data_IF_561045326228
#
_entry.id   IF_561045326228
#
_cell.length_a   1.000
_cell.length_b   1.000
_cell.length_c   1.000
_cell.angle_alpha   90.00
_cell.angle_beta   90.00
_cell.angle_gamma   90.00
#
_symmetry.space_group_name_H-M   'P 1'
#
loop_
_entity.id
_entity.type
_entity.pdbx_description
1 polymer ?
#
# COMPACT_ATOMS: atom_id res chain seq x y z
N UNK A 1 12.26 48.79 -62.43
CA UNK A 1 11.14 48.24 -62.92
C UNK A 1 11.24 47.37 -63.96
N UNK A 2 10.53 46.23 -63.78
CA UNK A 2 10.74 44.98 -64.80
C UNK A 2 11.59 44.17 -65.17
N UNK A 3 11.14 42.78 -64.35
CA UNK A 3 10.78 41.81 -65.42
C UNK A 3 11.78 41.43 -66.87
N UNK A 4 12.28 39.84 -66.98
CA UNK A 4 13.02 39.37 -67.88
C UNK A 4 12.64 38.08 -67.98
N UNK A 5 12.68 37.73 -69.08
CA UNK A 5 11.83 36.26 -69.31
C UNK A 5 12.62 35.04 -70.63
N UNK A 6 12.67 33.89 -70.39
CA UNK A 6 12.75 33.33 -71.73
C UNK A 6 12.05 31.33 -71.09
N UNK A 7 10.63 30.60 -71.31
CA UNK A 7 10.58 30.40 -72.54
C UNK A 7 12.03 29.28 -73.28
N UNK A 8 11.80 28.17 -73.82
CA UNK A 8 10.34 26.76 -73.80
C UNK A 8 11.28 25.51 -74.08
N UNK A 9 10.62 24.41 -73.91
CA UNK A 9 11.06 23.41 -74.84
C UNK A 9 10.19 21.83 -74.54
N UNK A 10 9.22 22.08 -75.05
CA UNK A 10 8.09 20.80 -75.51
C UNK A 10 8.30 20.03 -76.51
N UNK A 11 8.41 18.60 -76.72
CA UNK A 11 8.18 18.02 -78.16
C UNK A 11 7.35 16.84 -77.66
N UNK A 12 6.22 16.50 -77.53
CA UNK A 12 5.14 15.16 -77.66
C UNK A 12 5.72 14.49 -78.91
N UNK A 13 5.91 13.17 -78.55
CA UNK A 13 5.45 11.97 -79.86
C UNK A 13 4.72 11.08 -79.24
N UNK A 14 3.37 10.25 -78.92
CA UNK A 14 3.24 8.93 -79.13
C UNK A 14 2.96 8.82 -80.62
N UNK A 15 2.03 7.56 -80.67
CA UNK A 15 1.37 6.94 -80.13
C UNK A 15 1.56 4.97 -80.61
N UNK A 16 1.28 4.08 -80.09
CA UNK A 16 0.54 3.16 -80.30
C UNK A 16 -0.40 2.47 -79.26
N UNK A 17 -1.44 1.87 -79.55
CA UNK A 17 -2.37 0.79 -79.04
C UNK A 17 -1.85 -0.46 -79.37
N UNK A 18 -2.05 -0.91 -78.47
CA UNK A 18 -2.09 -2.58 -78.59
C UNK A 18 -2.98 -3.32 -77.64
N UNK A 19 -4.18 -3.74 -78.18
CA UNK A 19 -5.62 -4.02 -77.39
C UNK A 19 -5.05 -5.65 -77.58
N UNK A 20 -5.25 -6.17 -75.83
CA UNK A 20 -5.89 -7.13 -75.78
C UNK A 20 -6.51 -7.77 -74.05
N UNK A 21 -7.20 -8.56 -74.35
CA UNK A 21 -8.30 -8.68 -74.03
C UNK A 21 -8.71 -8.60 -72.18
N UNK A 22 -9.65 -8.20 -71.62
CA UNK A 22 -10.77 -8.39 -70.23
C UNK A 22 -10.32 -9.83 -70.34
N UNK A 23 -10.05 -10.48 -69.10
CA UNK A 23 -10.11 -11.32 -68.13
C UNK A 23 -10.59 -10.63 -66.80
N UNK A 24 -12.06 -10.15 -66.31
CA UNK A 24 -12.53 -10.11 -65.05
C UNK A 24 -12.55 -11.17 -64.57
N UNK A 25 -11.70 -10.79 -63.43
CA UNK A 25 -11.83 -11.67 -62.05
C UNK A 25 -12.20 -11.64 -61.22
N UNK A 26 -13.61 -11.49 -60.94
CA UNK A 26 -14.70 -11.55 -59.83
C UNK A 26 -13.62 -11.93 -58.33
N UNK A 27 -11.90 -11.59 -58.29
CA UNK A 27 -11.55 -11.85 -56.68
C UNK A 27 -12.51 -10.85 -55.86
N UNK A 28 -13.62 -11.61 -55.31
CA UNK A 28 -14.57 -11.39 -53.76
C UNK A 28 -13.56 -11.00 -53.39
N UNK A 29 -14.03 -9.75 -52.65
CA UNK A 29 -13.58 -9.20 -51.19
C UNK A 29 -13.72 -10.01 -50.08
N UNK A 30 -13.13 -10.77 -50.22
CA UNK A 30 -12.37 -11.80 -48.57
C UNK A 30 -12.42 -10.77 -47.33
N UNK A 31 -13.32 -10.28 -46.75
CA UNK A 31 -13.07 -9.39 -45.23
C UNK A 31 -11.50 -10.32 -44.60
N UNK A 32 -10.63 -9.03 -45.03
CA UNK A 32 -9.44 -9.27 -43.86
C UNK A 32 -10.05 -9.26 -42.76
N UNK A 33 -10.67 -10.86 -42.29
CA UNK A 33 -10.34 -11.10 -40.82
C UNK A 33 -9.23 -10.17 -40.39
N UNK A 34 -9.14 -9.24 -39.78
CA UNK A 34 -8.59 -8.91 -38.76
C UNK A 34 -8.45 -10.04 -37.38
N UNK A 35 -7.50 -10.99 -37.69
CA UNK A 35 -7.24 -11.61 -36.29
C UNK A 35 -7.05 -10.83 -35.46
N UNK A 36 -7.94 -10.94 -34.79
CA UNK A 36 -8.27 -10.25 -33.31
C UNK A 36 -7.32 -11.19 -32.60
N UNK A 37 -6.04 -11.14 -32.41
CA UNK A 37 -5.16 -11.40 -31.37
C UNK A 37 -5.73 -11.03 -29.62
N UNK A 38 -6.98 -11.41 -29.74
CA UNK A 38 -7.11 -11.22 -28.27
C UNK A 38 -6.21 -12.23 -27.71
N UNK A 39 -4.83 -11.31 -26.87
CA UNK A 39 -3.70 -11.92 -26.22
C UNK A 39 -4.57 -12.55 -25.08
N UNK A 40 -4.39 -13.64 -24.77
CA UNK A 40 -5.04 -14.72 -24.11
C UNK A 40 -4.89 -13.89 -22.63
N UNK A 41 -5.98 -12.91 -22.25
CA UNK A 41 -6.30 -12.92 -20.66
C UNK A 41 -6.33 -14.10 -19.83
N UNK A 42 -6.16 -14.50 -19.15
CA UNK A 42 -5.51 -15.81 -18.93
C UNK A 42 -6.84 -15.74 -17.49
N UNK A 43 -7.57 -16.69 -17.32
CA UNK A 43 -8.64 -16.61 -17.38
C UNK A 43 -8.43 -16.59 -15.52
N UNK A 44 -8.45 -15.29 -15.08
CA UNK A 44 -8.39 -15.64 -13.18
C UNK A 44 -9.60 -16.29 -12.58
N UNK A 45 -9.01 -16.78 -11.11
CA UNK A 45 -9.82 -18.04 -10.80
C UNK A 45 -9.85 -16.58 -9.20
N UNK A 46 -11.17 -15.96 -9.56
CA UNK A 46 -11.18 -15.08 -8.76
C UNK A 46 -11.99 -15.44 -7.15
N UNK A 47 -12.12 -16.42 -6.79
CA UNK A 47 -12.47 -17.78 -6.03
C UNK A 47 -10.83 -17.90 -5.57
N UNK A 48 -10.01 -18.32 -6.12
CA UNK A 48 -9.16 -18.69 -5.70
C UNK A 48 -8.35 -17.73 -5.20
N UNK A 49 -8.41 -16.48 -5.63
CA UNK A 49 -7.77 -15.24 -5.28
C UNK A 49 -8.24 -14.96 -3.94
N UNK A 50 -9.62 -14.73 -3.75
CA UNK A 50 -10.25 -14.13 -2.81
C UNK A 50 -9.85 -15.30 -1.57
N UNK A 51 -10.10 -16.73 -1.43
CA UNK A 51 -9.66 -17.44 -0.32
C UNK A 51 -7.91 -17.33 0.12
N UNK A 52 -7.21 -16.91 -1.53
CA UNK A 52 -5.84 -16.82 -0.99
C UNK A 52 -5.90 -15.24 -0.17
N UNK A 53 -6.42 -14.40 -0.41
CA UNK A 53 -6.51 -12.88 0.03
C UNK A 53 -7.08 -13.24 1.71
N UNK A 54 -8.10 -13.71 1.75
CA UNK A 54 -8.95 -14.04 2.65
C UNK A 54 -7.87 -14.96 4.20
N UNK A 55 -7.38 -15.73 3.56
CA UNK A 55 -6.10 -16.93 4.06
C UNK A 55 -4.91 -15.96 4.71
N UNK A 56 -4.05 -14.96 3.52
CA UNK A 56 -3.25 -14.10 3.96
C UNK A 56 -3.36 -13.19 4.96
N UNK A 57 -4.31 -12.69 4.75
CA UNK A 57 -4.86 -11.24 5.61
C UNK A 57 -5.38 -12.15 7.32
N UNK A 58 -5.95 -12.86 7.32
CA UNK A 58 -6.09 -13.33 8.46
C UNK A 58 -5.21 -14.70 9.15
N UNK A 59 -4.14 -14.37 9.01
CA UNK A 59 -2.60 -15.21 9.18
C UNK A 59 -2.96 -16.65 9.31
N UNK A 60 -3.84 -16.89 8.20
CA UNK A 60 -2.95 -18.30 7.57
C UNK A 60 -1.60 -18.49 6.56
N UNK A 61 -0.59 -19.43 7.09
CA UNK A 61 0.22 -19.68 6.36
C UNK A 61 -0.09 -19.95 5.29
N UNK A 62 1.14 -19.78 4.03
CA UNK A 62 1.06 -20.35 2.55
C UNK A 62 -0.03 -20.84 2.54
N UNK A 63 -1.04 -20.15 1.49
CA UNK A 63 -2.08 -20.33 0.87
C UNK A 63 -2.10 -21.58 0.17
N UNK A 64 -2.84 -22.63 0.02
CA UNK A 64 -2.89 -24.09 -0.39
C UNK A 64 -2.72 -23.76 -2.19
N UNK A 65 -3.26 -22.72 -3.02
CA UNK A 65 -3.86 -22.98 -4.39
C UNK A 65 -2.82 -21.60 -4.88
N UNK A 66 -2.11 -22.14 -5.70
CA UNK A 66 -1.64 -21.49 -6.89
C UNK A 66 -2.69 -20.27 -7.41
N UNK A 67 -2.27 -19.30 -7.35
CA UNK A 67 -2.95 -17.97 -8.34
C UNK A 67 -1.46 -17.46 -9.61
N UNK A 68 -1.95 -18.06 -10.83
CA UNK A 68 -1.08 -17.21 -11.79
C UNK A 68 -0.90 -15.89 -11.75
N UNK A 69 0.35 -15.01 -11.71
CA UNK A 69 0.97 -13.66 -11.24
C UNK A 69 1.24 -13.68 -9.48
N UNK A 70 0.56 -14.75 -8.58
CA UNK A 70 1.19 -14.37 -7.21
C UNK A 70 2.07 -15.48 -6.94
N UNK A 71 3.49 -15.48 -7.09
CA UNK A 71 4.41 -16.79 -6.90
C UNK A 71 5.06 -16.55 -5.43
N UNK A 72 4.47 -15.45 -4.90
CA UNK A 72 4.81 -15.46 -2.92
C UNK A 72 4.02 -14.38 -2.60
N UNK A 73 2.76 -15.10 -2.37
CA UNK A 73 1.25 -14.31 -1.92
C UNK A 73 1.27 -13.96 -0.85
N UNK A 74 2.59 -14.37 0.20
CA UNK A 74 2.95 -14.13 1.72
C UNK A 74 3.79 -12.80 1.39
N UNK A 75 4.35 -12.46 0.04
CA UNK A 75 4.98 -11.24 0.40
C UNK A 75 4.15 -9.94 -0.15
N UNK A 76 3.03 -10.33 -1.38
CA UNK A 76 2.38 -9.98 -2.58
C UNK A 76 1.61 -9.03 -2.22
N UNK A 77 0.71 -9.98 -1.56
CA UNK A 77 -0.86 -9.43 -0.64
C UNK A 77 -0.86 -8.23 0.12
N UNK A 78 -0.13 -8.21 0.73
CA UNK A 78 0.36 -7.43 1.89
C UNK A 78 0.46 -5.92 1.09
N UNK A 79 1.45 -5.86 -0.03
CA UNK A 79 1.96 -4.77 -0.87
C UNK A 79 0.35 -4.27 -1.67
N UNK A 80 -0.68 -5.35 -2.30
CA UNK A 80 -1.55 -5.40 -3.02
C UNK A 80 -2.39 -4.72 -2.04
N UNK A 81 -2.55 -5.07 -1.07
CA UNK A 81 -3.73 -4.25 0.34
C UNK A 81 -2.58 -2.98 0.68
N UNK A 82 -1.72 -2.46 0.84
CA UNK A 82 -1.36 -0.83 0.95
C UNK A 82 -1.49 -0.32 -0.27
N UNK A 83 -1.66 -0.61 -1.46
CA UNK A 83 -1.79 0.16 -2.80
C UNK A 83 -3.36 0.21 -2.95
N UNK A 84 -4.24 -0.98 -2.12
CA UNK A 84 -5.49 -0.33 -2.43
C UNK A 84 -5.83 0.64 -1.12
N UNK A 85 -5.37 0.35 -0.45
CA UNK A 85 -6.12 1.25 1.14
C UNK A 85 -5.61 2.27 1.06
N UNK A 86 -4.50 2.57 0.16
CA UNK A 86 -3.79 4.34 0.24
C UNK A 86 -4.81 4.71 -1.08
N UNK A 87 -5.32 3.73 -1.87
CA UNK A 87 -6.35 4.49 -2.76
C UNK A 87 -7.55 4.61 -2.07
N UNK A 88 -8.04 4.05 -1.34
CA UNK A 88 -9.42 3.87 -0.50
C UNK A 88 -9.23 5.39 0.41
N UNK A 89 -8.33 5.34 1.14
CA UNK A 89 -7.75 6.72 1.91
C UNK A 89 -7.83 7.95 0.63
N UNK A 90 -7.42 8.01 -0.29
CA UNK A 90 -7.04 9.02 -1.22
C UNK A 90 -8.24 9.41 -1.75
N UNK A 91 -9.67 8.78 -1.43
CA UNK A 91 -10.92 8.75 -2.20
C UNK A 91 -11.09 8.32 -3.46
N UNK A 92 -9.90 7.69 -3.90
CA UNK A 92 -9.94 7.22 -5.81
C UNK A 92 -10.58 5.73 -5.38
N UNK A 93 -11.47 6.40 -7.09
CA UNK A 93 -12.43 4.91 -7.10
C UNK A 93 -11.95 3.81 -7.58
N UNK A 94 -12.42 2.44 -7.39
CA UNK A 94 -12.03 1.32 -7.38
C UNK A 94 -11.60 1.10 -8.92
N UNK A 95 -11.97 2.04 -9.98
CA UNK A 95 -10.83 1.90 -11.46
C UNK A 95 -9.66 1.89 -10.92
N UNK A 96 -9.49 3.13 -10.21
CA UNK A 96 -7.82 3.84 -10.02
C UNK A 96 -6.94 2.88 -9.42
N UNK A 97 -7.96 2.49 -8.36
CA UNK A 97 -7.23 1.14 -7.52
C UNK A 97 -6.71 -0.06 -8.42
N UNK A 98 -7.67 -0.49 -9.75
CA UNK A 98 -6.95 -1.54 -10.15
C UNK A 98 -6.02 -1.06 -11.24
N UNK A 99 -5.95 -0.18 -11.60
CA UNK A 99 -5.13 0.53 -12.63
C UNK A 99 -3.99 0.85 -11.56
N UNK A 100 -3.60 1.02 -10.21
CA UNK A 100 -2.44 0.64 -9.48
C UNK A 100 -2.16 -0.63 -9.34
N UNK A 101 -3.07 -1.46 -8.94
CA UNK A 101 -2.93 -2.65 -8.63
C UNK A 101 -2.12 -3.82 -10.02
N UNK A 102 -2.70 -3.35 -11.07
CA UNK A 102 -2.04 -4.17 -12.32
C UNK A 102 -1.14 -3.25 -12.86
N UNK A 103 -0.62 -2.16 -12.56
CA UNK A 103 1.01 -1.61 -12.63
C UNK A 103 1.82 -1.90 -11.90
N UNK A 104 1.34 -2.25 -10.47
CA UNK A 104 2.75 -2.83 -9.32
C UNK A 104 2.82 -4.37 -9.98
N UNK A 105 1.89 -5.19 -10.46
CA UNK A 105 1.56 -6.64 -11.12
C UNK A 105 2.77 -7.01 -12.41
N UNK A 106 2.52 -5.13 -12.88
CA UNK A 106 3.41 -5.43 -14.34
C UNK A 106 5.25 -4.96 -14.23
N UNK A 107 4.96 -3.98 -13.05
CA UNK A 107 6.64 -3.21 -12.62
C UNK A 107 7.29 -4.43 -11.90
N UNK A 108 6.66 -4.76 -10.93
CA UNK A 108 7.40 -5.69 -9.75
C UNK A 108 6.91 -6.72 -9.50
N UNK A 109 5.65 -7.53 -10.42
CA UNK A 109 5.48 -8.48 -9.45
C UNK A 109 4.45 -8.26 -7.87
N UNK A 110 4.14 -7.11 -7.98
CA UNK A 110 3.77 -6.31 -6.54
C UNK A 110 5.03 -6.83 -5.47
N UNK A 111 6.32 -6.93 -5.92
CA UNK A 111 7.38 -6.88 -4.89
C UNK A 111 8.02 -5.50 -4.71
N UNK A 112 8.33 -5.43 -3.53
CA UNK A 112 9.15 -4.19 -3.01
C UNK A 112 10.58 -3.82 -3.15
N UNK A 113 10.54 -3.90 -4.56
CA UNK A 113 12.30 -4.19 -4.61
C UNK A 113 13.20 -3.49 -4.40
N UNK A 114 14.37 -3.56 -3.82
CA UNK A 114 15.21 -2.65 -3.99
C UNK A 114 16.41 -2.65 -5.24
N UNK A 115 16.02 -2.90 -6.45
CA UNK A 115 16.70 -3.32 -7.46
C UNK A 115 15.77 -2.86 -8.99
N UNK A 116 15.83 -2.47 -10.27
CA UNK A 116 15.06 -2.25 -10.90
C UNK A 116 16.13 -1.98 -12.21
N UNK A 117 15.81 -1.59 -13.56
CA UNK A 117 16.43 -0.92 -14.69
C UNK A 117 17.23 0.48 -14.01
N UNK A 118 18.40 0.73 -14.34
CA UNK A 118 19.11 2.27 -13.52
C UNK A 118 18.63 2.15 -12.27
N UNK A 119 17.82 3.66 -11.67
CA UNK A 119 17.55 3.42 -10.30
C UNK A 119 16.32 3.41 -9.80
N UNK A 120 15.31 2.34 -10.72
CA UNK A 120 14.16 2.17 -10.45
C UNK A 120 13.93 1.53 -9.20
N UNK A 121 13.22 1.69 -8.25
CA UNK A 121 13.01 0.95 -7.03
C UNK A 121 11.44 0.65 -6.85
N UNK A 122 11.17 0.21 -6.10
CA UNK A 122 10.19 -0.10 -5.03
C UNK A 122 8.67 -0.72 -6.03
N UNK A 123 7.89 -0.76 -5.29
CA UNK A 123 6.47 -1.65 -6.22
C UNK A 123 5.96 -1.15 -7.52
N UNK A 124 6.40 0.41 -7.83
CA UNK A 124 5.73 0.19 -9.42
C UNK A 124 7.43 0.68 -9.96
N UNK A 125 8.29 0.61 -9.71
CA UNK A 125 10.01 0.87 -10.40
C UNK A 125 10.36 2.55 -10.43
N UNK A 126 9.81 2.93 -9.56
CA UNK A 126 9.75 4.38 -9.91
C UNK A 126 11.48 5.50 -9.98
N UNK A 127 11.43 6.15 -9.98
CA UNK A 127 12.65 6.66 -10.47
C UNK A 127 13.27 7.44 -9.45
N UNK A 128 14.11 7.83 -8.77
CA UNK A 128 14.54 9.04 -7.84
C UNK A 128 14.81 10.33 -8.63
N UNK A 129 15.54 10.10 -9.67
CA UNK A 129 16.01 10.69 -10.75
C UNK A 129 15.36 11.49 -11.20
N UNK A 130 13.86 10.98 -11.32
CA UNK A 130 12.24 11.60 -11.99
C UNK A 130 11.68 12.27 -11.50
N UNK A 131 12.09 12.49 -10.49
CA UNK A 131 11.29 13.37 -9.04
C UNK A 131 9.88 12.84 -8.44
N UNK A 132 10.37 10.93 -8.62
CA UNK A 132 8.98 10.41 -7.75
C UNK A 132 9.60 10.19 -6.17
N UNK A 133 10.51 10.76 -5.73
CA UNK A 133 10.88 10.75 -4.47
C UNK A 133 12.63 10.42 -4.05
N UNK A 134 12.74 10.46 -3.00
CA UNK A 134 14.40 9.75 -2.63
C UNK A 134 14.14 8.28 -2.50
N UNK A 135 15.47 7.91 -2.45
CA UNK A 135 15.44 6.25 -2.48
C UNK A 135 14.50 5.54 -1.71
N UNK A 136 14.90 5.97 -0.60
CA UNK A 136 13.94 5.51 0.89
C UNK A 136 12.73 5.97 0.45
N UNK A 137 11.98 7.05 -0.21
CA UNK A 137 10.82 7.52 -0.21
C UNK A 137 9.93 6.41 -1.32
N UNK A 138 10.31 6.26 -2.41
CA UNK A 138 9.85 5.48 -3.22
C UNK A 138 10.02 3.81 -2.84
N UNK A 139 10.89 3.59 -1.84
CA UNK A 139 10.67 2.05 -1.58
C UNK A 139 10.14 2.19 -0.03
N UNK A 140 8.95 2.76 -0.15
CA UNK A 140 8.20 2.68 0.67
C UNK A 140 7.15 2.88 0.16
N UNK A 141 6.14 1.51 0.38
CA UNK A 141 4.83 1.12 -0.35
C UNK A 141 3.78 2.11 -0.36
N UNK A 142 3.50 2.99 0.77
CA UNK A 142 2.94 3.92 0.59
C UNK A 142 2.94 5.14 0.03
N UNK A 143 4.07 5.72 -0.16
CA UNK A 143 4.38 6.45 -0.39
C UNK A 143 4.69 6.74 -1.88
N UNK A 144 5.11 5.39 -2.57
CA UNK A 144 5.19 5.21 -3.89
C UNK A 144 3.31 4.48 -4.75
N UNK A 145 2.76 4.24 -3.70
CA UNK A 145 1.49 4.85 -4.37
C UNK A 145 0.46 5.92 -3.87
N UNK A 146 0.62 6.87 -3.05
CA UNK A 146 -0.20 8.06 -2.90
C UNK A 146 0.94 8.76 -4.00
N UNK A 147 2.11 8.54 -4.28
CA UNK A 147 2.37 9.61 -6.41
C UNK A 147 2.22 9.11 -6.91
N UNK A 148 1.85 7.72 -7.10
CA UNK A 148 1.14 6.85 -8.29
C UNK A 148 -0.31 7.24 -8.22
N UNK A 149 -0.87 7.53 -7.42
CA UNK A 149 -2.46 7.88 -7.09
C UNK A 149 -2.51 9.46 -7.72
N UNK A 150 -1.72 10.22 -7.28
CA UNK A 150 -1.40 12.07 -7.57
C UNK A 150 -1.52 12.19 -8.97
N UNK A 151 -0.12 11.46 -9.51
CA UNK A 151 0.40 11.64 -10.72
C UNK A 151 -1.10 10.85 -11.90
N UNK A 152 -1.87 9.67 -11.72
CA UNK A 152 -2.82 9.25 -12.12
C UNK A 152 -4.11 10.02 -12.19
N UNK A 153 -4.47 10.57 -10.70
CA UNK A 153 -5.98 11.77 -10.85
C UNK A 153 -5.37 13.13 -11.61
N UNK A 154 -3.77 13.36 -11.93
CA UNK A 154 -3.56 14.33 -12.85
C UNK A 154 -3.98 14.10 -14.32
N UNK A 155 -4.29 12.92 -14.76
CA UNK A 155 -3.98 12.38 -16.11
C UNK A 155 -5.40 12.86 -16.69
N UNK A 156 -6.12 13.79 -17.61
CA UNK A 156 -7.38 14.45 -17.89
C UNK A 156 -8.05 12.90 -18.46
N UNK A 157 -9.10 12.88 -18.15
CA UNK A 157 -9.94 11.59 -18.45
C UNK A 157 -9.55 10.08 -18.67
N UNK A 158 -8.71 10.02 -17.71
CA UNK A 158 -8.03 8.60 -17.31
C UNK A 158 -9.55 7.32 -16.72
N UNK A 159 -10.69 7.89 -16.21
CA UNK A 159 -11.70 7.25 -16.01
C UNK A 159 -12.10 6.40 -16.99
N UNK A 160 -12.25 7.18 -17.92
CA UNK A 160 -12.50 6.23 -19.59
C UNK A 160 -11.54 5.74 -20.77
N UNK A 161 -9.96 5.82 -19.63
CA UNK A 161 -8.65 4.99 -20.19
C UNK A 161 -9.20 3.76 -20.28
N UNK A 162 -8.61 2.83 -21.15
CA UNK A 162 -8.44 1.47 -20.62
C UNK A 162 -7.47 0.93 -19.34
N UNK A 163 -7.16 0.69 -18.64
CA UNK A 163 -5.79 -0.02 -17.84
C UNK A 163 -4.84 0.36 -18.43
N UNK A 164 -4.32 -0.23 -19.31
CA UNK A 164 -2.82 0.24 -20.15
C UNK A 164 -3.23 1.78 -20.49
N UNK A 165 -3.91 2.42 -20.69
CA UNK A 165 -3.83 3.30 -20.84
C UNK A 165 -3.62 4.60 -20.02
N UNK A 166 -4.47 4.30 -18.91
CA UNK A 166 -4.12 5.06 -17.66
C UNK A 166 -2.56 4.61 -17.11
N UNK A 167 -2.30 3.49 -17.18
CA UNK A 167 -1.28 2.99 -16.55
C UNK A 167 0.12 3.95 -17.22
N UNK A 168 -0.04 3.86 -18.32
CA UNK A 168 1.13 4.13 -19.55
C UNK A 168 1.08 5.29 -19.07
N UNK A 169 -0.09 6.48 -19.17
CA UNK A 169 -0.13 7.86 -19.13
C UNK A 169 0.47 8.30 -17.55
N UNK A 170 0.22 7.62 -16.57
CA UNK A 170 1.21 7.77 -15.40
C UNK A 170 2.79 7.48 -15.81
N UNK A 171 3.22 6.06 -15.44
CA UNK A 171 4.55 5.42 -15.72
C UNK A 171 5.12 6.15 -17.07
N UNK A 172 4.69 6.36 -18.02
CA UNK A 172 5.60 6.58 -19.65
C UNK A 172 6.73 5.01 -19.94
N UNK A 173 5.99 3.84 -19.46
CA UNK A 173 7.14 2.70 -19.88
C UNK A 173 7.39 2.80 -21.48
N UNK A 174 8.37 1.87 -21.70
CA UNK A 174 8.77 1.09 -22.82
C UNK A 174 7.97 0.37 -23.42
N UNK A 175 6.96 -0.01 -22.75
CA UNK A 175 5.99 -1.31 -23.00
C UNK A 175 4.86 -1.01 -22.59
N UNK A 176 4.11 -0.17 -23.86
CA UNK A 176 2.83 0.42 -23.41
C UNK A 176 1.50 -0.78 -23.41
N UNK A 177 1.71 -1.69 -24.32
CA UNK A 177 0.68 -2.97 -23.59
C UNK A 177 0.42 -3.80 -22.97
N UNK A 178 1.79 -3.67 -22.23
CA UNK A 178 1.97 -4.95 -21.27
C UNK A 178 0.83 -5.00 -20.00
N UNK A 179 0.39 -4.04 -19.82
CA UNK A 179 -0.46 -3.50 -18.42
C UNK A 179 -2.07 -4.40 -18.73
N UNK A 180 -2.04 -4.55 -19.80
CA UNK A 180 -3.90 -5.37 -20.11
C UNK A 180 -3.83 -6.47 -19.59
N UNK A 181 -2.86 -7.42 -19.47
CA UNK A 181 -2.69 -8.86 -19.04
C UNK A 181 -2.79 -9.00 -17.40
N UNK A 182 -2.85 -8.07 -16.72
CA UNK A 182 -2.45 -8.12 -15.14
C UNK A 182 -4.34 -7.08 -14.82
N UNK A 183 -5.39 -6.41 -15.68
CA UNK A 183 -6.23 -6.30 -15.67
C UNK A 183 -7.22 -7.13 -14.81
N UNK A 184 -7.42 -8.53 -14.96
CA UNK A 184 -8.03 -9.35 -14.49
C UNK A 184 -8.02 -9.48 -13.02
N UNK A 185 -6.46 -10.02 -12.99
CA UNK A 185 -5.93 -10.06 -11.26
C UNK A 185 -6.35 -8.90 -10.68
N UNK A 186 -5.71 -7.54 -11.29
CA UNK A 186 -5.82 -7.01 -10.37
C UNK A 186 -7.35 -6.59 -10.08
N UNK A 187 -8.20 -6.53 -10.99
CA UNK A 187 -9.43 -6.74 -10.12
C UNK A 187 -9.78 -7.61 -9.54
N UNK A 188 -9.37 -8.97 -9.40
CA UNK A 188 -9.90 -10.11 -8.80
C UNK A 188 -9.35 -9.25 -7.10
N UNK A 189 -8.14 -8.99 -6.42
CA UNK A 189 -7.00 -8.22 -5.82
C UNK A 189 -8.11 -7.13 -5.33
N UNK A 190 -8.34 -6.28 -6.05
CA UNK A 190 -9.55 -5.34 -5.50
C UNK A 190 -10.74 -5.43 -4.83
N UNK A 191 -11.34 -6.75 -5.62
CA UNK A 191 -12.64 -7.11 -4.55
C UNK A 191 -11.99 -7.81 -3.60
N UNK A 192 -11.60 -8.60 -3.49
CA UNK A 192 -11.31 -9.28 -2.52
C UNK A 192 -10.36 -9.04 -1.39
N UNK A 193 -9.66 -7.40 -1.39
CA UNK A 193 -9.00 -6.77 -0.49
C UNK A 193 -10.29 -6.20 0.48
N UNK A 194 -11.40 -4.95 -0.77
CA UNK A 194 -12.03 -4.35 -0.05
C UNK A 194 -13.20 -5.24 0.70
N UNK A 195 -13.23 -6.43 0.53
CA UNK A 195 -14.34 -6.58 1.39
C UNK A 195 -13.48 -7.29 2.87
N UNK A 196 -12.24 -7.32 3.13
CA UNK A 196 -11.02 -6.75 3.89
C UNK A 196 -11.01 -5.59 4.59
N UNK A 197 -10.97 -4.88 4.02
CA UNK A 197 -10.87 -3.69 4.74
C UNK A 197 -12.36 -2.86 5.13
N UNK A 198 -12.84 -3.43 4.27
CA UNK A 198 -14.40 -3.41 5.10
C UNK A 198 -15.35 -3.88 6.27
N UNK A 199 -14.77 -5.36 6.67
CA UNK A 199 -14.34 -6.17 7.71
C UNK A 199 -14.05 -5.64 9.02
N UNK A 200 -12.46 -5.30 8.34
CA UNK A 200 -12.13 -4.18 9.90
C UNK A 200 -12.97 -2.85 10.25
N UNK A 201 -13.41 -2.21 9.10
CA UNK A 201 -14.37 -1.41 9.77
C UNK A 201 -15.51 -1.91 10.46
N UNK A 202 -16.48 -2.99 9.88
CA UNK A 202 -17.39 -3.34 10.56
C UNK A 202 -17.68 -3.93 12.01
N UNK A 203 -16.07 -4.75 12.45
CA UNK A 203 -15.84 -5.91 13.11
C UNK A 203 -15.36 -4.73 14.72
N UNK A 204 -15.67 -3.60 15.06
CA UNK A 204 -15.61 -3.16 15.78
C UNK A 204 -17.35 -2.73 16.58
N UNK A 205 -18.46 -3.19 16.16
CA UNK A 205 -19.93 -2.73 16.80
C UNK A 205 -20.19 -4.06 18.37
N UNK A 206 -20.01 -3.59 19.05
CA UNK A 206 -20.24 -4.72 20.64
C UNK A 206 -19.39 -4.94 21.23
N UNK A 207 -19.06 -3.82 22.54
CA UNK A 207 -18.46 -3.87 23.35
C UNK A 207 -19.26 -3.29 24.19
N UNK A 208 -20.34 -3.77 25.00
CA UNK A 208 -21.25 -3.97 26.07
C UNK A 208 -20.87 -4.92 26.97
N UNK A 209 -20.63 -4.63 28.09
CA UNK A 209 -19.52 -5.58 28.78
C UNK A 209 -20.39 -6.81 29.25
N UNK A 210 -20.03 -7.48 29.36
CA UNK A 210 -20.67 -8.93 30.23
C UNK A 210 -18.88 -8.89 31.35
N UNK A 211 -19.30 -8.34 32.44
CA UNK A 211 -18.52 -8.58 33.80
C UNK A 211 -18.52 -10.50 34.11
N UNK A 212 -17.62 -11.39 34.01
CA UNK A 212 -17.12 -12.44 34.62
C UNK A 212 -16.16 -12.16 35.58
N UNK A 213 -16.97 -11.90 36.87
CA UNK A 213 -15.49 -12.01 37.99
C UNK A 213 -15.17 -13.24 38.36
N UNK A 214 -13.63 -13.19 38.03
CA UNK A 214 -12.37 -14.12 37.96
C UNK A 214 -11.42 -13.52 39.03
N UNK A 215 -11.50 -14.62 39.90
CA UNK A 215 -10.87 -14.27 41.12
C UNK A 215 -9.09 -14.65 41.23
N UNK A 216 -8.43 -14.43 42.00
CA UNK A 216 -6.80 -13.81 41.09
C UNK A 216 -6.05 -15.19 41.69
N UNK A 217 -5.22 -15.62 40.39
CA UNK A 217 -4.93 -16.48 40.59
C UNK A 217 -2.90 -15.70 40.56
N UNK A 218 -2.52 -15.63 41.64
CA UNK A 218 -0.99 -14.66 41.91
C UNK A 218 -0.45 -16.08 41.13
N UNK A 219 0.38 -15.66 39.78
CA UNK A 219 1.99 -15.52 39.34
C UNK A 219 2.00 -14.36 38.46
N UNK A 220 3.16 -13.53 39.04
CA UNK A 220 4.17 -12.46 38.36
C UNK A 220 3.17 -11.53 37.74
N UNK A 221 3.39 -10.11 38.90
CA UNK A 221 3.31 -8.99 38.48
C UNK A 221 3.90 -8.14 37.27
N UNK A 222 4.20 -8.54 36.40
CA UNK A 222 4.10 -7.73 35.03
C UNK A 222 3.08 -6.69 35.00
N UNK A 223 3.67 -5.13 35.07
CA UNK A 223 2.34 -4.57 35.57
C UNK A 223 1.91 -4.53 33.65
N UNK A 224 0.23 -5.01 33.38
CA UNK A 224 -0.22 -5.36 32.25
C UNK A 224 -1.35 -4.08 31.57
N UNK A 225 -1.25 -2.94 32.70
CA UNK A 225 -1.96 -1.62 33.07
C UNK A 225 -3.53 -1.44 33.12
N UNK A 226 -3.82 -2.88 33.52
CA UNK A 226 -5.18 -3.23 34.08
C UNK A 226 -5.78 -2.32 35.36
N UNK A 227 -5.26 -1.73 35.66
CA UNK A 227 -5.19 -1.16 37.05
C UNK A 227 -5.55 0.50 36.73
N UNK A 228 -5.34 0.54 35.43
CA UNK A 228 -5.67 2.58 35.08
C UNK A 228 -6.86 2.13 34.64
N UNK A 229 -8.18 1.15 34.40
CA UNK A 229 -8.96 0.63 34.17
C UNK A 229 -9.26 1.32 32.84
N UNK A 230 -10.71 1.91 32.15
CA UNK A 230 -10.94 2.68 31.25
C UNK A 230 -10.31 4.19 31.00
N UNK A 231 -9.25 3.71 29.58
CA UNK A 231 -8.65 5.43 29.50
C UNK A 231 -9.04 6.23 28.42
N UNK A 232 -9.51 7.05 28.73
CA UNK A 232 -10.28 8.42 27.64
C UNK A 232 -9.75 8.18 26.64
N UNK A 233 -10.21 8.19 25.16
CA UNK A 233 -9.22 8.53 24.18
C UNK A 233 -9.24 9.87 23.54
N UNK A 234 -7.39 10.41 23.78
CA UNK A 234 -6.91 11.20 22.98
C UNK A 234 -6.37 12.13 24.74
N UNK A 235 -6.61 10.71 25.56
CA UNK A 235 -5.69 11.42 27.04
C UNK A 235 -4.73 10.56 27.34
N UNK A 236 -3.53 10.70 28.22
CA UNK A 236 -2.62 10.31 29.46
C UNK A 236 -3.17 10.12 30.89
N UNK A 237 -3.29 8.78 31.03
CA UNK A 237 -3.84 8.59 32.43
C UNK A 237 -3.01 9.38 33.56
N UNK A 238 -3.94 9.65 34.63
CA UNK A 238 -3.63 10.44 35.21
C UNK A 238 -1.92 10.53 36.47
N UNK A 239 -1.92 8.89 36.43
CA UNK A 239 -0.52 8.50 37.28
C UNK A 239 0.40 8.27 36.42
N UNK A 240 0.26 8.16 35.09
CA UNK A 240 0.78 7.35 34.12
C UNK A 240 2.41 8.48 34.04
N UNK A 241 4.14 8.17 34.33
CA UNK A 241 4.90 8.54 33.80
C UNK A 241 6.32 8.32 33.10
N UNK A 242 6.59 9.10 32.29
CA UNK A 242 7.51 8.83 31.41
C UNK A 242 8.55 7.94 32.38
N UNK A 243 9.32 6.39 31.48
CA UNK A 243 9.99 5.77 32.78
C UNK A 243 11.17 6.56 32.65
N UNK A 244 11.65 6.81 34.11
CA UNK A 244 13.02 7.94 33.89
C UNK A 244 14.03 6.84 34.03
N UNK A 245 14.51 5.74 33.78
CA UNK A 245 15.45 4.88 33.51
C UNK A 245 15.37 4.42 31.91
N UNK A 246 14.36 4.50 31.11
CA UNK A 246 14.11 4.52 29.60
C UNK A 246 15.54 5.42 29.12
N UNK A 247 15.94 4.90 28.26
CA UNK A 247 17.12 5.73 26.94
C UNK A 247 16.51 7.44 26.87
N UNK A 248 17.50 8.49 27.10
CA UNK A 248 16.92 9.51 26.36
C UNK A 248 16.62 9.87 25.18
N UNK A 249 16.69 8.72 24.05
CA UNK A 249 15.86 8.62 22.76
C UNK A 249 14.65 8.51 22.59
N UNK A 250 14.11 7.21 23.52
CA UNK A 250 13.03 6.72 23.83
C UNK A 250 12.37 7.60 24.59
N UNK A 251 12.53 8.13 25.38
CA UNK A 251 11.76 9.21 26.38
C UNK A 251 11.45 10.14 25.57
N UNK A 252 12.31 10.96 24.81
CA UNK A 252 11.51 11.53 23.70
C UNK A 252 10.86 11.34 22.64
N UNK A 253 10.80 10.07 21.61
CA UNK A 253 10.38 9.54 21.03
C UNK A 253 8.55 9.16 21.95
N UNK A 254 8.27 8.80 23.05
CA UNK A 254 7.11 8.40 23.88
C UNK A 254 6.87 10.06 24.13
N UNK A 255 7.39 10.64 24.80
CA UNK A 255 7.15 11.98 24.71
C UNK A 255 6.32 12.89 23.52
N UNK A 256 6.94 12.74 22.39
CA UNK A 256 6.61 13.25 20.99
C UNK A 256 5.14 13.04 20.47
N UNK A 257 5.17 11.07 20.83
CA UNK A 257 4.05 10.39 20.10
C UNK A 257 2.94 10.34 21.32
N UNK A 258 3.16 10.96 23.07
CA UNK A 258 1.98 11.23 23.80
C UNK A 258 1.51 12.43 23.22
N UNK A 259 2.49 13.41 22.61
CA UNK A 259 1.91 14.77 21.69
C UNK A 259 0.86 14.79 20.59
N UNK A 260 0.45 13.50 20.34
CA UNK A 260 -0.41 13.12 19.31
C UNK A 260 -1.94 12.71 19.19
N UNK A 261 -1.90 12.04 20.63
CA UNK A 261 -2.91 11.80 21.63
C UNK A 261 -4.22 13.15 20.81
N UNK A 262 -5.26 11.93 20.38
CA UNK A 262 -6.52 12.82 19.93
C UNK A 262 -6.65 12.79 18.00
N UNK A 263 -5.45 12.69 17.47
CA UNK A 263 -5.47 12.72 15.79
C UNK A 263 -5.91 11.87 15.32
N UNK A 264 -7.26 12.26 14.13
CA UNK A 264 -7.36 11.05 13.63
C UNK A 264 -6.96 10.17 13.15
N UNK A 265 -7.10 9.13 12.97
CA UNK A 265 -6.35 7.83 12.31
C UNK A 265 -6.42 8.24 10.94
N UNK A 266 -5.45 8.13 9.44
CA UNK A 266 -5.17 8.11 8.69
C UNK A 266 -4.71 6.89 8.06
N UNK A 267 -5.12 6.19 7.33
CA UNK A 267 -4.13 4.98 6.50
C UNK A 267 -3.81 5.69 5.45
N UNK A 268 -2.34 4.96 5.81
CA UNK A 268 -1.20 5.29 4.98
C UNK A 268 -0.85 6.98 5.26
N UNK A 269 -1.02 8.04 6.12
CA UNK A 269 -1.07 9.08 6.95
C UNK A 269 0.73 9.16 6.93
N UNK A 270 1.57 10.16 6.65
CA UNK A 270 3.10 10.30 6.77
C UNK A 270 3.27 10.80 8.34
N UNK A 271 1.87 11.58 9.04
CA UNK A 271 2.05 11.97 10.65
C UNK A 271 3.56 12.72 10.78
N UNK A 272 3.65 13.70 9.17
CA UNK A 272 4.03 14.75 9.18
C UNK A 272 3.63 15.96 9.95
N UNK A 273 2.12 16.13 9.61
CA UNK A 273 1.53 17.34 9.92
C UNK A 273 0.00 16.52 10.73
N UNK A 274 0.41 16.17 11.69
CA UNK A 274 -0.87 15.03 12.58
C UNK A 274 -2.45 15.94 12.51
N UNK A 275 -1.87 17.54 12.54
CA UNK A 275 -3.65 17.93 13.15
C UNK A 275 -3.62 18.88 11.70
N UNK A 276 -2.92 18.67 10.54
CA UNK A 276 -3.24 19.28 9.12
C UNK A 276 -4.54 19.08 8.17
N UNK A 277 -4.95 20.01 8.14
CA UNK A 277 -5.85 19.85 6.91
C UNK A 277 -5.86 18.76 6.11
N UNK A 278 -4.57 18.24 5.65
CA UNK A 278 -4.37 17.31 4.62
C UNK A 278 -4.56 16.26 5.12
N UNK A 279 -5.36 15.55 5.23
CA UNK A 279 -5.60 13.98 6.10
C UNK A 279 -3.89 12.89 5.40
N UNK A 280 -3.32 13.17 4.70
CA UNK A 280 -2.67 12.37 4.36
C UNK A 280 -1.30 12.87 5.14
N UNK A 281 -1.39 14.05 5.64
CA UNK A 281 -0.29 14.64 7.31
C UNK A 281 -0.64 13.89 7.87
N UNK A 282 -1.55 13.49 8.39
CA UNK A 282 -1.85 12.16 9.81
C UNK A 282 -1.46 11.44 9.56
N UNK A 283 -1.40 10.58 10.88
CA UNK A 283 -1.05 9.62 11.49
C UNK A 283 -2.06 7.74 11.41
N UNK A 284 -1.10 7.11 10.40
CA UNK A 284 -1.76 5.81 10.76
C UNK A 284 -0.30 5.31 11.56
N UNK A 285 -0.79 3.61 12.05
CA UNK A 285 -0.16 3.04 13.29
C UNK A 285 1.61 2.99 13.49
N UNK A 286 1.99 2.58 11.79
CA UNK A 286 3.36 2.85 11.89
C UNK A 286 4.25 3.90 11.42
N UNK A 287 3.70 5.02 10.99
CA UNK A 287 4.11 6.15 10.88
C UNK A 287 3.87 6.92 12.08
N UNK A 288 2.87 6.82 12.67
CA UNK A 288 3.23 7.59 14.31
C UNK A 288 4.38 6.96 14.85
N UNK A 289 4.72 4.78 14.95
CA UNK A 289 5.97 4.79 15.09
C UNK A 289 7.18 5.84 14.65
N UNK A 290 7.07 5.66 13.38
CA UNK A 290 8.50 6.34 12.58
C UNK A 290 8.74 7.39 13.44
N UNK A 291 7.81 8.45 13.47
CA UNK A 291 8.23 9.80 13.40
C UNK A 291 8.36 10.00 15.20
N UNK A 292 7.84 9.33 15.98
CA UNK A 292 8.05 9.25 17.06
C UNK A 292 9.63 8.76 17.15
N UNK A 293 10.12 7.78 16.77
CA UNK A 293 11.91 7.26 17.11
C UNK A 293 12.19 8.05 16.23
N UNK A 294 11.75 9.02 15.29
CA UNK A 294 12.61 10.07 14.63
C UNK A 294 12.92 11.38 15.54
N UNK A 295 11.91 11.81 15.99
CA UNK A 295 12.07 12.75 16.91
C UNK A 295 12.96 12.35 18.52
N UNK A 296 12.82 11.06 18.66
CA UNK A 296 14.21 10.35 19.13
C UNK A 296 15.66 10.32 18.40
N UNK A 297 15.50 10.72 17.35
CA UNK A 297 17.01 10.76 16.81
C UNK A 297 16.78 9.30 16.23
N UNK A 298 16.19 8.48 16.16
CA UNK A 298 16.50 7.18 15.54
C UNK A 298 15.51 6.99 14.28
N UNK A 299 15.88 6.54 13.37
CA UNK A 299 15.43 6.14 12.00
C UNK A 299 14.96 4.41 11.70
N UNK A 300 13.66 4.38 12.05
CA UNK A 300 12.89 3.69 11.55
C UNK A 300 11.75 3.31 9.80
N UNK A 301 12.00 2.42 9.67
CA UNK A 301 11.25 2.14 8.17
C UNK A 301 9.74 2.93 8.25
N UNK A 302 9.04 3.00 7.39
CA UNK A 302 7.62 3.27 7.38
C UNK A 302 6.68 2.14 7.63
N UNK A 303 6.68 0.84 7.20
CA UNK A 303 5.32 0.09 7.36
C UNK A 303 6.05 -0.95 8.06
N UNK A 304 4.41 -1.25 8.81
CA UNK A 304 4.55 -2.42 10.17
C UNK A 304 5.51 -3.87 9.17
N UNK A 305 5.31 -3.76 7.95
CA UNK A 305 6.06 -5.11 7.28
C UNK A 305 7.42 -5.04 7.03
N UNK A 306 7.89 -3.73 7.47
CA UNK A 306 9.68 -3.68 7.42
C UNK A 306 9.96 -3.26 8.70
N UNK A 307 8.94 -2.41 9.82
CA UNK A 307 9.37 -2.21 10.89
C UNK A 307 9.62 -3.45 12.12
N UNK A 308 8.79 -4.53 11.72
CA UNK A 308 9.09 -5.81 12.28
C UNK A 308 10.19 -6.58 11.92
N UNK A 309 10.69 -6.54 11.33
CA UNK A 309 12.17 -6.52 11.06
C UNK A 309 13.52 -6.05 11.42
N UNK A 310 13.31 -4.72 12.20
CA UNK A 310 14.01 -3.96 13.06
C UNK A 310 14.53 -4.02 14.12
N UNK A 311 16.08 -4.44 15.32
CA UNK A 311 16.32 -3.94 15.81
C UNK A 311 16.41 -5.33 16.43
N UNK A 312 16.08 -5.97 17.59
CA UNK A 312 16.10 -7.10 18.61
C UNK A 312 15.07 -7.71 18.59
N UNK A 313 14.41 -8.75 18.05
CA UNK A 313 13.68 -9.03 19.19
C UNK A 313 13.30 -9.46 20.59
N UNK A 314 12.32 -9.22 21.07
CA UNK A 314 11.84 -9.36 22.67
C UNK A 314 10.95 -10.05 22.97
N UNK A 315 11.09 -10.59 23.76
CA UNK A 315 8.98 -11.68 24.25
C UNK A 315 8.69 -10.75 24.72
N UNK A 316 7.28 -10.78 25.03
CA UNK A 316 6.62 -10.37 25.23
C UNK A 316 6.65 -9.92 27.35
N UNK A 317 6.98 -10.79 27.67
CA UNK A 317 7.49 -10.80 29.02
C UNK A 317 8.93 -10.02 29.58
N UNK A 318 9.40 -9.48 28.49
CA UNK A 318 10.77 -8.72 28.59
C UNK A 318 10.85 -7.60 28.21
N UNK A 319 9.57 -6.55 27.88
CA UNK A 319 9.46 -5.66 27.28
C UNK A 319 9.96 -4.54 28.29
N UNK A 320 10.37 -3.35 27.70
CA UNK A 320 11.21 -2.02 28.30
C UNK A 320 10.17 -0.78 27.39
N UNK A 321 10.23 -0.17 27.59
CA UNK A 321 9.26 1.27 27.24
C UNK A 321 10.36 1.94 25.86
N UNK A 322 9.37 2.35 24.80
CA UNK A 322 10.17 2.27 23.48
C UNK A 322 9.54 0.58 22.52
N UNK A 323 9.58 -0.40 23.27
CA UNK A 323 9.38 -1.49 22.54
C UNK A 323 8.34 -1.21 21.81
N UNK A 324 8.24 -1.70 20.54
CA UNK A 324 7.12 -1.93 19.29
C UNK A 324 6.79 -3.77 19.23
N UNK A 325 5.05 -3.27 19.75
CA UNK A 325 4.43 -4.63 19.58
C UNK A 325 3.77 -4.29 18.13
N UNK A 326 3.63 -6.00 17.94
CA UNK A 326 2.64 -6.13 16.65
C UNK A 326 1.76 -6.96 16.69
N UNK A 327 0.17 -6.55 16.17
CA UNK A 327 -0.65 -7.21 15.91
C UNK A 327 -1.52 -7.23 14.87
N UNK A 328 -2.30 -8.36 14.85
CA UNK A 328 -3.29 -8.37 13.20
C UNK A 328 -2.10 -9.12 12.14
N UNK A 329 -2.91 -9.99 11.66
CA UNK A 329 -2.20 -10.46 10.38
C UNK A 329 -1.33 -11.82 11.01
N UNK A 330 0.24 -11.76 10.64
CA UNK A 330 0.88 -12.63 11.07
C UNK A 330 2.27 -12.15 11.69
N UNK A 331 3.13 -12.82 12.23
CA UNK A 331 4.36 -12.47 13.02
C UNK A 331 5.17 -12.06 12.01
N UNK A 332 5.08 -12.49 10.62
CA UNK A 332 5.82 -12.61 9.41
C UNK A 332 5.30 -10.87 8.97
N UNK A 333 4.25 -10.57 8.93
CA UNK A 333 3.42 -9.57 8.11
C UNK A 333 2.18 -9.11 9.01
N UNK A 334 2.99 -8.45 10.11
CA UNK A 334 2.08 -7.63 11.15
C UNK A 334 1.24 -6.70 10.17
N UNK A 335 -0.56 -6.11 10.56
CA UNK A 335 -0.76 -5.17 10.18
C UNK A 335 -0.94 -3.68 11.04
N UNK A 336 -0.69 -4.18 12.35
CA UNK A 336 -0.89 -3.27 13.52
C UNK A 336 0.71 -3.27 14.38
N UNK A 337 0.50 -1.64 14.32
CA UNK A 337 1.86 -1.76 15.45
C UNK A 337 1.55 -0.72 16.69
N UNK A 338 2.08 -0.67 17.92
CA UNK A 338 2.12 0.43 19.02
C UNK A 338 3.15 0.24 19.31
N UNK A 339 3.58 1.32 20.32
CA UNK A 339 4.80 1.32 21.05
C UNK A 339 4.33 1.21 22.77
N UNK A 340 5.00 0.18 23.33
CA UNK A 340 5.04 0.09 24.68
C UNK A 340 5.68 1.13 25.36
N UNK A 341 5.12 2.14 26.39
CA UNK A 341 5.52 3.37 26.81
C UNK A 341 5.72 3.11 28.24
N UNK A 342 5.55 2.21 29.04
CA UNK A 342 6.08 1.73 30.54
C UNK A 342 4.64 1.72 31.20
N UNK A 343 4.63 1.14 32.79
CA UNK A 343 3.50 0.56 32.99
C UNK A 343 2.28 -0.07 32.71
N UNK A 344 2.64 -0.65 31.53
CA UNK A 344 1.39 -1.61 30.45
C UNK A 344 1.17 -0.88 30.16
N UNK A 345 0.80 0.04 29.57
CA UNK A 345 0.79 1.22 28.65
C UNK A 345 1.19 1.24 27.33
N UNK A 346 0.25 1.00 26.00
CA UNK A 346 0.68 1.09 24.80
C UNK A 346 0.11 2.06 24.36
N UNK A 347 1.27 2.68 23.50
CA UNK A 347 0.35 4.01 22.71
C UNK A 347 0.70 4.03 20.98
N UNK A 348 -0.96 3.66 20.49
CA UNK A 348 -0.73 3.66 18.92
C UNK A 348 -2.05 4.57 18.54
N UNK A 349 -1.65 4.10 16.86
CA UNK A 349 -2.61 5.16 16.12
C UNK A 349 -3.89 3.91 16.05
N UNK A 350 -5.51 3.52 15.92
CA UNK A 350 -5.62 2.22 15.95
C UNK A 350 -6.34 1.64 14.52
N UNK A 351 -7.16 2.57 13.88
CA UNK A 351 -8.30 2.31 12.50
C UNK A 351 -8.45 3.31 12.44
N UNK A 352 -9.51 3.31 10.86
CA UNK A 352 -9.95 4.50 10.69
C UNK A 352 -11.48 4.67 11.13
N UNK A 353 -11.85 6.08 11.79
CA UNK A 353 -12.47 6.48 12.15
C UNK A 353 -12.50 6.72 13.96
N UNK A 354 -11.50 6.24 14.38
CA UNK A 354 -10.93 6.52 16.25
C UNK A 354 -9.87 7.31 15.59
N UNK A 355 -8.94 7.81 16.93
CA UNK A 355 -8.07 8.73 17.29
C UNK A 355 -6.60 8.07 17.93
N UNK A 356 -5.33 8.81 17.74
CA UNK A 356 -4.18 8.36 18.55
C UNK A 356 -4.71 7.99 20.01
N UNK A 357 -4.43 6.56 20.66
CA UNK A 357 -4.50 6.44 22.04
C UNK A 357 -3.83 5.82 23.24
N UNK A 358 -3.97 5.88 24.11
CA UNK A 358 -3.52 4.79 24.80
C UNK A 358 -4.13 3.84 25.13
N UNK A 359 -3.41 2.41 24.90
CA UNK A 359 -4.30 1.28 25.45
C UNK A 359 -3.45 0.48 26.36
N UNK A 360 -4.23 -0.39 26.79
CA UNK A 360 -3.26 -1.80 27.78
C UNK A 360 -2.83 -2.53 27.25
N UNK A 361 -1.77 -3.01 28.57
CA UNK A 361 -1.10 -4.73 27.39
C UNK A 361 -1.76 -5.89 27.78
N UNK A 362 -3.13 -5.41 29.30
CA UNK A 362 -3.75 -6.55 28.84
C UNK A 362 -4.81 -6.98 28.14
N UNK A 363 -5.14 -5.59 27.07
CA UNK A 363 -5.82 -5.54 26.10
C UNK A 363 -5.41 -5.76 24.57
N UNK A 364 -3.83 -5.59 24.72
CA UNK A 364 -2.90 -6.46 23.56
C UNK A 364 -2.23 -7.78 23.78
N UNK A 365 -1.95 -8.10 24.79
CA UNK A 365 -1.46 -9.02 24.96
C UNK A 365 -1.62 -10.46 24.45
N UNK A 366 -3.01 -10.76 24.26
CA UNK A 366 -3.58 -12.28 23.50
C UNK A 366 -3.18 -12.16 22.23
N UNK A 367 -2.91 -10.72 21.05
CA UNK A 367 -3.06 -10.44 19.78
C UNK A 367 -1.73 -10.18 19.69
N UNK A 368 -0.50 -10.15 20.64
CA UNK A 368 0.41 -9.77 19.95
C UNK A 368 1.53 -11.09 19.55
N UNK A 369 1.81 -10.84 18.45
CA UNK A 369 2.34 -11.72 17.22
C UNK A 369 3.95 -11.25 17.27
N UNK A 370 4.58 -10.49 17.60
CA UNK A 370 6.04 -10.23 17.66
C UNK A 370 6.27 -8.63 18.68
N UNK A 371 7.36 -8.79 19.34
CA UNK A 371 8.08 -7.59 19.83
C UNK A 371 9.32 -7.75 19.48
N UNK A 372 9.92 -5.89 19.08
CA UNK A 372 11.06 -5.83 18.83
C UNK A 372 11.24 -4.37 19.43
N UNK A 373 12.59 -4.51 19.84
CA UNK A 373 13.40 -3.24 20.96
C UNK A 373 14.43 -2.46 19.60
N UNK A 374 13.96 -1.66 19.62
CA UNK A 374 14.46 -0.69 18.38
C UNK A 374 15.93 -0.16 19.27
N UNK A 375 17.24 -0.76 18.77
CA UNK A 375 18.83 -0.20 19.70
C UNK A 375 19.38 1.19 18.87
#
# INVERSE_FOLDING_TARGET
>A
MKAGAAIVGSVALGPLLLIAPLAMTLAGASSAQAACASGDAQAVDTVAVAKQVESILKGGGKATVSVPGLDDPAEQIPNAKTIQATGVAMKVPARGQVVALATALQESGLRNLDYGDRDSLGLFQQRPSQGWGTAQQVRDPVHASTRFYEALLRVPGWQSMTVTQAAQAVQKSGFPDAYAKWEPLGTALQKAIATSLSEESSSGGGDEGEQTDAAPSECGTGEDGAEFGPIPAGSVPKDYKIPADAPKSVRTAIRWGLGQLGTPYQWGGACTDPRGQDPMGRCDCSSLMQMSYKAGGVSISRTTYTQVKEGKAVSVDALKPGDLLFTRGTAQVPEHVGMFIGDGLILHAPRTGDVVKISTLADWRPDVLAARRIV
#
